data_IF_533342087246
#
_entry.id   IF_533342087246
#
_cell.length_a   1.000
_cell.length_b   1.000
_cell.length_c   1.000
_cell.angle_alpha   90.00
_cell.angle_beta   90.00
_cell.angle_gamma   90.00
#
_symmetry.space_group_name_H-M   'P 1'
#
loop_
_entity.id
_entity.type
_entity.pdbx_description
1 polymer ?
#
# COMPACT_ATOMS: atom_id res chain seq x y z
N UNK A 1 1.76 0.55 -9.04
CA UNK A 1 1.94 -1.03 -8.59
C UNK A 1 0.47 -0.68 -8.26
N UNK A 2 -0.70 -0.93 -8.33
CA UNK A 2 -2.06 -1.14 -8.05
C UNK A 2 -2.17 -2.06 -6.80
N UNK A 3 -2.82 -1.83 -5.64
CA UNK A 3 -2.62 -2.59 -4.23
C UNK A 3 -3.84 -3.90 -4.64
N UNK A 4 -5.03 -3.50 -5.62
CA UNK A 4 -6.08 -3.79 -5.19
C UNK A 4 -6.20 -5.50 -6.05
N UNK A 5 -5.59 -4.88 -7.44
CA UNK A 5 -5.10 -5.76 -8.27
C UNK A 5 -4.32 -6.34 -8.32
N UNK A 6 -2.77 -5.86 -7.74
CA UNK A 6 -1.95 -6.59 -7.92
C UNK A 6 -1.01 -7.45 -6.72
N UNK A 7 -2.11 -6.92 -5.62
CA UNK A 7 -1.72 -7.83 -4.45
C UNK A 7 -2.88 -8.96 -3.44
N UNK A 8 -3.82 -7.69 -3.46
CA UNK A 8 -5.09 -8.14 -3.16
C UNK A 8 -5.55 -9.10 -3.30
N UNK A 9 -5.46 -9.55 -4.99
CA UNK A 9 -6.63 -9.86 -5.63
C UNK A 9 -5.34 -11.22 -6.48
N UNK A 10 -4.35 -11.11 -5.84
CA UNK A 10 -3.01 -11.80 -6.46
C UNK A 10 -3.34 -13.59 -6.02
N UNK A 11 -3.81 -14.34 -7.43
CA UNK A 11 -4.38 -15.72 -7.49
C UNK A 11 -3.04 -16.69 -7.18
N UNK A 12 -1.77 -16.58 -6.85
CA UNK A 12 -0.89 -17.57 -7.14
C UNK A 12 0.02 -17.08 -6.11
N UNK A 13 0.04 -18.21 -5.05
CA UNK A 13 0.97 -17.33 -3.32
C UNK A 13 2.19 -18.85 -4.24
N UNK A 14 3.45 -17.86 -4.33
CA UNK A 14 4.94 -18.52 -4.53
C UNK A 14 5.27 -19.24 -3.57
N UNK A 15 5.57 -20.65 -3.66
CA UNK A 15 5.63 -21.35 -2.80
C UNK A 15 7.31 -21.22 -2.30
N UNK A 16 8.01 -21.94 -1.49
CA UNK A 16 9.78 -22.03 -0.58
C UNK A 16 10.57 -22.94 -1.80
N UNK A 17 9.78 -23.06 -3.24
CA UNK A 17 10.11 -23.66 -4.21
C UNK A 17 11.23 -22.76 -5.17
N UNK A 18 10.63 -21.53 -4.86
CA UNK A 18 11.09 -19.85 -5.76
C UNK A 18 11.22 -18.76 -4.54
N UNK A 19 12.09 -19.13 -3.67
CA UNK A 19 12.43 -18.17 -2.35
C UNK A 19 12.65 -16.73 -3.00
N UNK A 20 13.08 -16.13 -4.26
CA UNK A 20 12.87 -14.98 -4.99
C UNK A 20 11.50 -14.43 -4.93
N UNK A 21 10.88 -15.45 -5.66
CA UNK A 21 8.93 -15.04 -5.82
C UNK A 21 8.64 -14.66 -4.34
N UNK A 22 9.09 -15.53 -3.38
CA UNK A 22 8.21 -15.56 -2.18
C UNK A 22 8.77 -14.54 -1.59
N UNK A 23 9.59 -14.29 -1.51
CA UNK A 23 10.61 -12.60 -0.76
C UNK A 23 9.42 -11.42 -1.22
N UNK A 24 9.91 -11.30 -2.75
CA UNK A 24 9.02 -10.20 -3.73
C UNK A 24 7.30 -10.48 -3.10
N UNK A 25 6.82 -11.41 -3.20
CA UNK A 25 5.32 -11.66 -2.54
C UNK A 25 5.05 -11.03 -0.72
N UNK A 26 6.05 -11.54 -0.23
CA UNK A 26 6.45 -10.90 1.43
C UNK A 26 5.92 -9.38 1.19
N UNK A 27 7.66 -8.81 0.29
CA UNK A 27 7.85 -7.30 0.85
C UNK A 27 6.38 -6.13 -0.15
N UNK A 28 5.71 -7.24 -1.19
CA UNK A 28 4.61 -6.41 -1.73
C UNK A 28 3.42 -6.28 -0.46
N UNK A 29 3.20 -7.74 0.34
CA UNK A 29 2.12 -7.52 0.84
C UNK A 29 2.50 -6.42 2.07
N UNK A 30 4.08 -6.76 2.55
CA UNK A 30 4.28 -5.86 3.60
C UNK A 30 4.07 -4.08 3.22
N UNK A 31 4.83 -3.97 2.42
CA UNK A 31 4.47 -2.49 1.98
C UNK A 31 3.14 -2.37 1.77
N UNK A 32 2.31 -3.04 0.95
CA UNK A 32 0.77 -2.72 1.03
C UNK A 32 -0.45 -2.55 2.06
N UNK A 33 0.11 -3.45 3.20
CA UNK A 33 -0.31 -3.14 4.37
C UNK A 33 0.06 -1.78 4.68
N UNK A 34 1.15 -1.61 5.01
CA UNK A 34 1.81 -0.63 5.63
C UNK A 34 1.30 0.85 4.91
N UNK A 35 1.30 1.13 3.50
CA UNK A 35 0.73 1.86 3.05
C UNK A 35 -1.30 2.29 3.31
N UNK A 36 -2.13 0.80 3.38
CA UNK A 36 -3.09 1.02 3.28
C UNK A 36 -3.80 1.34 5.40
N UNK A 37 -2.82 1.12 6.10
CA UNK A 37 -2.57 1.87 7.48
C UNK A 37 -2.12 3.04 7.71
N UNK A 38 -1.59 3.68 7.30
CA UNK A 38 -0.97 5.10 6.56
C UNK A 38 -2.03 5.65 6.19
N UNK A 39 -2.63 5.44 4.68
CA UNK A 39 -3.81 5.82 4.17
C UNK A 39 -4.82 6.30 4.84
N UNK A 40 -4.85 5.05 5.80
CA UNK A 40 -6.33 5.05 6.56
C UNK A 40 -6.21 6.20 7.86
N UNK A 41 -5.93 5.92 8.90
CA UNK A 41 -5.11 7.18 9.76
C UNK A 41 -5.03 8.45 8.94
N UNK A 42 -4.26 8.96 7.82
CA UNK A 42 -4.65 10.13 6.95
C UNK A 42 -6.17 10.42 6.78
N UNK A 43 -7.09 9.08 6.49
CA UNK A 43 -8.52 10.02 5.98
C UNK A 43 -8.86 10.40 7.25
N UNK A 44 -8.76 9.43 8.57
CA UNK A 44 -9.79 9.82 9.86
C UNK A 44 -8.77 10.91 10.27
N UNK A 45 -8.03 11.31 9.80
CA UNK A 45 -7.30 12.84 10.38
C UNK A 45 -7.69 13.67 9.80
N UNK A 46 -8.36 13.77 8.66
CA UNK A 46 -8.41 14.97 7.99
C UNK A 46 -6.95 15.24 6.86
N UNK A 47 -6.26 14.23 7.23
CA UNK A 47 -4.19 15.07 6.36
C UNK A 47 -4.85 14.62 4.91
N UNK A 48 -4.29 15.93 4.46
CA UNK A 48 -4.09 15.92 2.29
C UNK A 48 -2.85 15.15 2.04
N UNK A 49 -1.57 15.22 3.06
CA UNK A 49 0.03 14.76 3.05
C UNK A 49 0.18 13.98 3.93
N UNK A 50 1.21 12.84 3.67
CA UNK A 50 1.97 11.80 4.97
C UNK A 50 3.08 11.38 3.90
N UNK A 51 3.46 10.79 4.72
CA UNK A 51 4.69 9.83 4.57
C UNK A 51 5.12 8.62 5.47
N UNK A 52 5.71 7.90 4.37
CA UNK A 52 5.56 6.58 4.97
C UNK A 52 7.25 6.07 4.66
N UNK A 53 8.05 6.07 5.87
CA UNK A 53 9.46 5.86 5.72
C UNK A 53 10.53 4.43 6.49
N UNK A 54 10.86 3.73 6.20
CA UNK A 54 12.32 2.51 6.59
C UNK A 54 13.23 3.48 6.71
N UNK A 55 13.54 4.64 6.66
CA UNK A 55 14.64 5.52 7.15
C UNK A 55 15.85 5.53 5.59
N UNK A 56 15.62 4.11 5.05
CA UNK A 56 16.34 4.23 3.88
C UNK A 56 15.21 4.62 2.51
N UNK A 57 14.03 4.56 2.62
CA UNK A 57 13.09 4.63 1.40
C UNK A 57 12.21 5.58 1.92
N UNK A 58 11.65 6.51 1.22
CA UNK A 58 10.54 7.16 1.86
C UNK A 58 9.48 7.32 0.48
N UNK A 59 7.97 7.22 1.24
CA UNK A 59 7.00 6.93 0.11
C UNK A 59 6.31 8.43 0.26
N UNK A 60 6.09 9.01 -0.36
CA UNK A 60 5.37 10.73 -0.07
C UNK A 60 3.23 10.08 -0.31
N UNK A 61 2.45 10.39 0.15
CA UNK A 61 1.08 9.64 0.02
C UNK A 61 0.31 11.09 0.10
N UNK A 62 -0.73 10.95 -0.79
CA UNK A 62 -2.09 12.27 -1.07
C UNK A 62 -2.58 11.87 -1.07
N UNK A 63 -4.15 12.49 0.04
CA UNK A 63 -5.64 11.95 -0.13
C UNK A 63 -6.00 12.71 -1.14
N UNK A 64 -6.42 12.26 -2.21
CA UNK A 64 -7.43 13.58 -3.06
C UNK A 64 -9.00 13.81 -2.43
N UNK A 65 -8.76 14.58 -1.48
CA UNK A 65 -9.88 15.00 -1.34
C UNK A 65 -11.41 15.19 -2.05
N UNK A 66 -10.65 15.99 -3.46
CA UNK A 66 -11.98 16.28 -4.26
C UNK A 66 -12.35 15.03 -5.20
N UNK A 67 -11.73 14.77 -5.14
CA UNK A 67 -12.33 12.93 -5.78
C UNK A 67 -13.07 12.21 -4.90
N UNK A 68 -12.65 12.27 -3.29
CA UNK A 68 -13.60 11.76 -2.54
C UNK A 68 -15.21 12.21 -2.38
N UNK A 69 -15.09 13.80 -2.40
CA UNK A 69 -16.42 14.43 -2.32
C UNK A 69 -17.36 14.07 -3.58
N UNK A 70 -16.75 13.86 -4.93
CA UNK A 70 -17.61 13.57 -5.55
C UNK A 70 -18.83 12.13 -5.59
N UNK A 71 -17.96 11.45 -4.53
CA UNK A 71 -19.07 10.37 -3.91
C UNK A 71 -20.08 10.96 -2.98
N UNK A 72 -19.95 12.05 -2.44
CA UNK A 72 -21.00 12.43 -1.19
C UNK A 72 -21.88 13.75 -1.81
#
# INVERSE_FOLDING_TARGET
>A
MNITKDIVNRKLIPTSMDPDARFQYLADRLTASAVTQTHHYMMEGGLEYGLLTTGEAIVFLRVDWQELKAFY
#
